data_IF_660064888316
#
_entry.id   IF_660064888316
#
_cell.length_a   1.000
_cell.length_b   1.000
_cell.length_c   1.000
_cell.angle_alpha   90.00
_cell.angle_beta   90.00
_cell.angle_gamma   90.00
#
_symmetry.space_group_name_H-M   'P 1'
#
loop_
_entity.id
_entity.type
_entity.pdbx_description
1 polymer ?
#
# COMPACT_ATOMS: atom_id res chain seq x y z
N UNK A 1 8.21 -13.03 2.89
CA UNK A 1 7.36 -11.87 3.19
C UNK A 1 6.86 -11.39 2.05
N UNK A 2 5.90 -10.71 2.21
CA UNK A 2 4.80 -10.03 0.79
C UNK A 2 5.91 -9.21 0.26
N UNK A 3 5.47 -9.20 -0.90
CA UNK A 3 6.21 -7.55 -1.78
C UNK A 3 5.98 -6.98 -2.62
N UNK A 4 5.73 -5.68 -2.78
CA UNK A 4 4.91 -4.59 -4.04
C UNK A 4 6.33 -4.94 -4.78
N UNK A 5 6.21 -5.05 -6.15
CA UNK A 5 7.09 -5.15 -7.94
C UNK A 5 6.27 -3.69 -8.25
N UNK A 6 7.44 -3.25 -9.07
CA UNK A 6 7.53 -1.81 -9.75
C UNK A 6 8.20 -2.42 -11.06
N UNK A 7 7.17 -2.57 -12.48
CA UNK A 7 7.54 -1.91 -13.68
C UNK A 7 7.01 -0.88 -14.33
N UNK A 8 7.82 -0.36 -15.26
CA UNK A 8 7.82 1.00 -16.33
C UNK A 8 7.46 0.52 -17.68
N UNK A 9 6.59 1.04 -18.00
CA UNK A 9 6.73 1.17 -19.70
C UNK A 9 6.43 2.67 -19.88
N UNK A 10 6.73 2.94 -21.14
CA UNK A 10 6.30 4.17 -22.26
C UNK A 10 5.23 3.81 -22.63
N UNK A 11 4.53 2.80 -22.86
CA UNK A 11 3.50 2.47 -23.98
C UNK A 11 2.85 2.08 -23.24
N UNK A 12 2.40 1.46 -22.11
CA UNK A 12 1.60 0.84 -21.25
C UNK A 12 1.02 -0.72 -22.00
N UNK A 13 2.49 -1.08 -23.22
CA UNK A 13 2.11 -2.95 -23.53
C UNK A 13 3.36 -3.43 -23.12
N UNK A 14 4.79 -2.46 -23.82
CA UNK A 14 5.73 -3.30 -23.26
C UNK A 14 6.33 -2.81 -21.95
N UNK A 15 6.59 -4.04 -21.11
CA UNK A 15 6.46 -3.25 -19.62
C UNK A 15 8.11 -3.96 -18.77
N UNK A 16 8.95 -2.65 -18.48
CA UNK A 16 10.31 -3.72 -18.14
C UNK A 16 10.13 -4.25 -16.64
N UNK A 17 10.31 -4.65 -15.88
CA UNK A 17 10.61 -5.33 -14.49
C UNK A 17 11.75 -4.25 -14.04
N UNK A 18 11.90 -3.40 -12.96
CA UNK A 18 12.42 -2.84 -12.18
C UNK A 18 12.91 -3.28 -11.10
N UNK A 19 11.99 -4.18 -10.34
CA UNK A 19 12.53 -4.73 -8.81
C UNK A 19 11.26 -4.69 -7.88
N UNK A 20 11.66 -5.32 -7.07
CA UNK A 20 10.82 -4.99 -5.84
C UNK A 20 11.26 -3.94 -5.13
N UNK A 21 9.99 -2.91 -4.76
CA UNK A 21 9.98 -1.83 -4.11
C UNK A 21 10.45 -2.05 -2.36
N UNK A 22 12.00 -1.41 -1.86
CA UNK A 22 11.60 -1.36 -0.53
C UNK A 22 11.00 -0.72 0.17
N UNK A 23 10.25 -1.30 0.74
CA UNK A 23 9.29 -0.55 1.88
C UNK A 23 9.95 -0.43 3.04
N UNK A 24 10.76 0.49 3.61
CA UNK A 24 11.41 1.09 4.77
C UNK A 24 10.44 0.59 5.76
N UNK A 25 9.17 -0.51 5.81
CA UNK A 25 8.15 -1.09 7.02
C UNK A 25 9.05 -2.10 7.67
N UNK A 26 9.20 -2.45 8.46
CA UNK A 26 9.36 -4.03 9.54
C UNK A 26 8.09 -4.57 9.54
N UNK A 27 7.89 -5.52 8.77
CA UNK A 27 6.70 -6.22 8.92
C UNK A 27 7.10 -7.56 9.74
N UNK A 28 5.97 -8.23 10.40
CA UNK A 28 6.26 -9.86 11.34
C UNK A 28 6.77 -10.80 10.37
N UNK A 29 7.16 -11.65 10.77
CA UNK A 29 8.21 -12.70 10.10
C UNK A 29 6.40 -13.55 9.15
N UNK A 30 5.34 -13.55 9.83
CA UNK A 30 3.96 -13.87 9.75
C UNK A 30 3.37 -13.39 8.63
N UNK A 31 4.04 -12.01 7.84
CA UNK A 31 3.80 -11.73 6.68
C UNK A 31 3.64 -12.19 5.21
N UNK A 32 2.94 -12.57 4.44
CA UNK A 32 3.67 -13.25 3.75
C UNK A 32 3.08 -13.08 1.97
N UNK A 33 2.04 -12.13 2.30
CA UNK A 33 1.59 -11.29 1.37
C UNK A 33 1.11 -9.57 1.39
N UNK A 34 1.46 -8.99 0.31
CA UNK A 34 0.86 -7.74 0.10
C UNK A 34 0.28 -7.78 -0.99
N UNK A 35 -1.39 -7.40 -1.17
CA UNK A 35 -2.39 -7.54 -1.61
C UNK A 35 -2.88 -6.31 -1.76
N UNK A 36 -3.40 -6.13 -3.02
CA UNK A 36 -4.25 -4.84 -3.49
C UNK A 36 -3.21 -3.61 -3.19
N UNK A 37 -2.02 -3.48 -3.95
CA UNK A 37 -0.74 -2.11 -3.52
C UNK A 37 -1.65 -1.18 -4.08
N UNK A 38 -1.64 0.32 -3.78
CA UNK A 38 -2.49 1.48 -4.66
C UNK A 38 -1.20 2.48 -4.30
N UNK A 39 -1.09 3.52 -4.68
CA UNK A 39 0.00 4.88 -4.55
C UNK A 39 -0.83 5.53 -5.42
N UNK A 40 -0.52 6.89 -4.56
CA UNK A 40 -1.37 8.38 -5.12
C UNK A 40 -0.32 9.10 -4.10
N UNK A 41 -0.18 10.61 -4.68
CA UNK A 41 0.09 11.85 -3.86
C UNK A 41 -1.17 12.68 -3.47
N UNK A 42 -1.18 13.10 -1.89
CA UNK A 42 -2.17 13.76 -1.59
C UNK A 42 -1.23 15.31 -0.74
N UNK A 43 -1.37 16.00 -0.47
CA UNK A 43 -1.07 17.39 -0.03
C UNK A 43 0.12 17.22 -0.29
N UNK A 44 1.33 17.05 -1.30
CA UNK A 44 2.92 16.91 -1.47
C UNK A 44 2.79 15.68 -0.11
N UNK A 45 2.41 14.93 -0.37
CA UNK A 45 3.39 13.52 0.00
C UNK A 45 2.46 12.06 -0.29
N UNK A 46 3.56 11.28 -0.48
CA UNK A 46 3.39 10.27 -1.51
C UNK A 46 2.60 9.08 -0.12
N UNK A 47 1.33 8.36 -0.68
CA UNK A 47 0.65 7.26 0.16
C UNK A 47 0.86 6.61 -0.86
N UNK A 48 0.95 5.48 0.09
CA UNK A 48 0.58 3.65 -0.23
C UNK A 48 -0.26 3.25 0.58
N UNK A 49 -1.31 2.78 -0.80
CA UNK A 49 -2.18 1.58 0.50
C UNK A 49 -2.12 0.20 0.33
N UNK A 50 -1.76 -1.03 0.95
CA UNK A 50 -1.71 -1.89 1.17
C UNK A 50 -2.63 -3.14 1.70
N UNK A 51 -2.59 -4.35 1.65
CA UNK A 51 -3.08 -5.37 2.38
C UNK A 51 -2.53 -6.76 2.77
N UNK A 52 -1.76 -6.34 4.25
CA UNK A 52 -0.83 -7.50 4.37
C UNK A 52 -1.61 -8.39 4.57
N UNK A 53 -1.23 -9.44 4.30
CA UNK A 53 -1.91 -11.05 5.21
C UNK A 53 -1.05 -11.65 6.19
N UNK A 54 -1.38 -11.46 7.17
CA UNK A 54 -0.60 -12.41 8.02
C UNK A 54 -0.37 -11.53 9.27
N UNK A 55 -0.97 -10.44 9.63
CA UNK A 55 -0.45 -9.94 10.48
C UNK A 55 -1.56 -10.52 11.22
N UNK A 56 -1.14 -10.59 12.83
CA UNK A 56 -1.83 -10.90 14.33
C UNK A 56 -2.17 -9.93 14.84
N UNK A 57 -3.34 -9.99 14.97
CA UNK A 57 -4.03 -9.10 16.25
C UNK A 57 -3.34 -8.39 17.62
N UNK A 58 -3.01 -7.11 17.83
CA UNK A 58 -2.24 -7.06 18.68
C UNK A 58 -3.36 -5.73 19.61
N UNK A 59 -3.63 -5.60 20.67
CA UNK A 59 -4.03 -4.51 21.66
C UNK A 59 -5.96 -4.42 21.08
N UNK A 60 -5.78 -3.04 20.35
CA UNK A 60 -6.86 -3.04 19.66
C UNK A 60 -7.09 -2.85 17.94
N UNK A 61 -5.68 -3.34 17.27
CA UNK A 61 -5.15 -3.21 15.70
C UNK A 61 -5.01 -4.47 15.28
N UNK A 62 -5.87 -4.88 13.85
CA UNK A 62 -5.55 -5.93 12.99
C UNK A 62 -6.07 -7.38 13.26
N UNK A 63 -7.66 -6.90 13.90
CA UNK A 63 -8.63 -7.37 14.36
C UNK A 63 -9.54 -8.73 13.07
N UNK A 64 -9.01 -7.75 11.97
CA UNK A 64 -9.64 -8.80 10.88
C UNK A 64 -8.75 -9.70 10.12
N UNK A 65 -9.57 -10.75 9.87
CA UNK A 65 -8.76 -12.15 9.18
C UNK A 65 -7.43 -11.54 8.30
N UNK A 66 -7.66 -10.62 7.87
CA UNK A 66 -6.72 -9.86 6.49
C UNK A 66 -7.10 -8.23 6.86
N UNK A 67 -5.88 -7.62 7.02
CA UNK A 67 -6.08 -6.25 7.62
C UNK A 67 -5.59 -4.86 6.31
N UNK A 68 -6.12 -3.66 5.92
CA UNK A 68 -5.72 -2.56 5.20
C UNK A 68 -4.81 -1.54 6.02
N UNK A 69 -3.62 -1.52 5.66
CA UNK A 69 -2.73 -0.52 5.92
C UNK A 69 -2.81 0.45 4.68
N UNK A 70 -2.57 1.57 5.46
CA UNK A 70 -1.61 2.99 4.67
C UNK A 70 -0.39 3.31 5.13
N UNK A 71 0.63 3.79 4.53
CA UNK A 71 1.67 4.67 5.11
C UNK A 71 1.87 5.83 4.21
N UNK A 72 2.29 6.98 4.90
CA UNK A 72 2.33 8.19 4.17
C UNK A 72 3.96 8.32 4.22
N UNK A 73 4.23 8.83 3.44
CA UNK A 73 6.35 9.08 3.60
C UNK A 73 6.39 9.85 2.27
N UNK A 74 7.73 8.89 1.65
CA UNK A 74 7.86 9.77 0.16
C UNK A 74 8.68 8.06 -0.52
N UNK A 75 7.82 8.43 -2.06
CA UNK A 75 8.51 7.85 -2.88
C UNK A 75 9.72 7.84 -3.60
N UNK A 76 10.80 7.18 -3.53
CA UNK A 76 12.39 7.60 -4.48
C UNK A 76 12.34 6.00 -5.36
N UNK A 77 11.40 6.70 -6.92
CA UNK A 77 11.14 5.13 -7.88
C UNK A 77 12.17 5.02 -8.26
N UNK A 78 13.34 5.89 -8.57
CA UNK A 78 14.67 5.68 -9.17
C UNK A 78 15.67 4.94 -8.29
N UNK A 79 15.78 4.63 -7.30
CA UNK A 79 15.97 3.65 -6.03
C UNK A 79 15.45 2.79 -5.63
N UNK A 80 13.93 2.55 -5.98
CA UNK A 80 12.90 1.67 -5.95
C UNK A 80 13.00 1.59 -3.79
N UNK A 81 12.72 2.68 -3.50
CA UNK A 81 12.20 2.90 -2.01
C UNK A 81 11.16 3.36 -1.37
N UNK A 82 10.57 3.65 -0.71
CA UNK A 82 9.83 3.94 0.08
C UNK A 82 9.73 4.35 1.27
N UNK A 83 10.40 5.65 1.90
CA UNK A 83 10.29 5.71 3.09
C UNK A 83 9.06 6.44 3.91
N UNK A 84 8.57 5.46 5.15
CA UNK A 84 7.41 6.11 5.62
C UNK A 84 7.99 7.06 7.01
N UNK A 85 6.69 8.41 6.62
CA UNK A 85 6.97 9.12 7.95
C UNK A 85 5.87 8.30 8.91
N UNK A 86 4.67 7.91 8.65
CA UNK A 86 3.39 7.52 9.26
C UNK A 86 2.95 5.94 8.62
N UNK A 87 2.81 4.89 9.32
CA UNK A 87 1.35 4.14 8.74
C UNK A 87 1.37 3.30 9.73
N UNK A 88 -0.44 2.92 9.61
CA UNK A 88 -1.40 2.61 10.44
C UNK A 88 -2.39 1.30 9.46
N UNK A 89 -3.10 1.21 10.54
CA UNK A 89 -4.39 0.15 9.77
C UNK A 89 -5.14 1.60 8.91
N UNK A 90 -6.11 1.42 8.10
CA UNK A 90 -6.54 2.46 7.43
C UNK A 90 -8.40 3.12 8.09
N UNK A 91 -8.54 1.40 8.63
CA UNK A 91 -10.19 1.15 9.12
C UNK A 91 -9.95 0.03 9.97
N UNK A 92 -11.14 0.49 11.09
CA UNK A 92 -10.76 -0.33 12.50
C UNK A 92 -12.13 -0.89 12.78
N UNK A 93 -13.50 -0.61 11.62
CA UNK A 93 -14.54 -1.55 11.59
C UNK A 93 -14.12 -3.15 11.32
N UNK A 94 -14.70 -4.34 10.79
CA UNK A 94 -14.98 -5.37 10.61
C UNK A 94 -15.11 -6.05 9.81
N UNK A 95 -15.66 -5.29 8.37
CA UNK A 95 -15.89 -5.43 7.03
C UNK A 95 -15.24 -4.89 6.06
N UNK A 96 -13.56 -4.66 6.10
CA UNK A 96 -13.05 -3.72 5.30
C UNK A 96 -11.92 -4.31 4.33
N UNK A 97 -12.14 -4.65 3.23
CA UNK A 97 -10.96 -5.17 2.82
C UNK A 97 -10.60 -4.78 1.09
N UNK A 98 -9.29 -4.61 0.63
CA UNK A 98 -9.11 -4.41 -0.29
C UNK A 98 -9.24 -3.29 -1.15
N UNK A 99 -8.97 -2.17 -0.86
CA UNK A 99 -9.75 -0.95 -1.59
C UNK A 99 -8.78 -0.31 -2.46
N UNK A 100 -9.37 0.27 -3.71
CA UNK A 100 -8.79 0.87 -4.77
C UNK A 100 -8.89 2.36 -4.73
N UNK A 101 -8.28 3.21 -4.83
CA UNK A 101 -8.28 4.59 -5.31
C UNK A 101 -8.45 4.86 -6.57
N UNK A 102 -9.19 5.87 -6.89
CA UNK A 102 -9.11 6.81 -8.38
C UNK A 102 -8.99 8.10 -8.18
N UNK A 103 -8.52 8.99 -8.63
CA UNK A 103 -8.78 10.68 -8.71
C UNK A 103 -10.15 10.42 -9.61
N UNK A 104 -10.79 11.71 -8.92
CA UNK A 104 -12.24 12.29 -9.07
C UNK A 104 -12.02 13.34 -10.43
N UNK A 105 -13.18 13.78 -11.12
CA UNK A 105 -13.64 14.67 -11.99
C UNK A 105 -13.03 16.46 -11.45
N UNK A 106 -12.71 16.41 -10.42
CA UNK A 106 -12.34 17.54 -9.38
C UNK A 106 -10.79 17.27 -8.60
N UNK A 107 -9.84 16.63 -9.20
CA UNK A 107 -8.95 15.88 -8.99
C UNK A 107 -8.71 15.64 -7.23
N UNK A 108 -10.01 14.93 -6.61
CA UNK A 108 -10.35 13.82 -5.19
C UNK A 108 -9.93 13.01 -5.75
N UNK A 109 -9.67 12.51 -3.94
CA UNK A 109 -8.83 11.31 -3.54
C UNK A 109 -10.35 10.22 -3.63
N UNK A 110 -10.85 9.45 -4.12
CA UNK A 110 -11.91 8.57 -4.15
C UNK A 110 -11.35 7.50 -3.96
N UNK A 111 -12.19 6.53 -3.08
CA UNK A 111 -11.75 5.23 -2.19
C UNK A 111 -13.16 4.29 -2.63
N UNK A 112 -12.96 3.01 -2.91
CA UNK A 112 -13.75 2.46 -2.57
C UNK A 112 -12.80 0.78 -2.17
N UNK A 113 -13.73 -0.10 -1.08
CA UNK A 113 -13.84 -1.09 -0.39
C UNK A 113 -14.73 -1.94 -0.48
N UNK A 114 -14.20 -3.20 -0.93
CA UNK A 114 -15.00 -4.59 -0.56
C UNK A 114 -15.38 -4.61 0.62
#
# INVERSE_FOLDING_TARGET
TGAIIVYESENAIDWSFKGELNLQIVFPDSVYMLECPDYFELDGKDVLIFSPQGLKPEGCDYHNLYNVMYAVGHLDIEALSFEPEHFQELEKGFDFYAPQTFAGKHNERLLFSW
#
